data_IF_912177505974
#
_entry.id   IF_912177505974
#
_cell.length_a   1.000
_cell.length_b   1.000
_cell.length_c   1.000
_cell.angle_alpha   90.00
_cell.angle_beta   90.00
_cell.angle_gamma   90.00
#
_symmetry.space_group_name_H-M   'P 1'
#
loop_
_entity.id
_entity.type
_entity.pdbx_description
1 polymer ?
#
# COMPACT_ATOMS: atom_id res chain seq x y z
N UNK A 1 12.46 6.52 -2.56
CA UNK A 1 12.65 4.69 -1.55
C UNK A 1 13.11 3.78 -2.44
N UNK A 2 14.14 3.16 -1.81
CA UNK A 2 14.72 2.36 -2.24
C UNK A 2 13.39 0.88 -2.71
N UNK A 3 14.01 0.56 -3.80
CA UNK A 3 13.08 -0.88 -3.67
C UNK A 3 13.86 -1.96 -3.39
N UNK A 4 12.99 -2.55 -2.43
CA UNK A 4 13.98 -3.76 -1.53
C UNK A 4 12.80 -5.12 -1.78
N UNK A 5 13.02 -5.95 -3.15
CA UNK A 5 12.20 -6.94 -3.09
C UNK A 5 12.52 -8.16 -1.78
N UNK A 6 13.40 -7.86 -1.52
CA UNK A 6 13.85 -9.04 -0.86
C UNK A 6 12.71 -8.59 0.62
N UNK A 7 12.76 -7.44 1.62
CA UNK A 7 12.75 -6.57 2.63
C UNK A 7 10.72 -7.20 2.63
N UNK A 8 10.44 -6.36 1.13
CA UNK A 8 8.77 -6.86 0.75
C UNK A 8 8.47 -8.44 0.89
N UNK A 9 9.58 -9.07 0.52
CA UNK A 9 9.13 -10.60 0.83
C UNK A 9 9.03 -11.08 2.24
N UNK A 10 9.75 -10.80 3.18
CA UNK A 10 9.73 -10.78 4.45
C UNK A 10 8.85 -10.23 5.31
N UNK A 11 7.94 -8.91 5.24
CA UNK A 11 7.21 -8.40 5.48
C UNK A 11 5.76 -9.05 5.16
N UNK A 12 5.57 -8.86 4.49
CA UNK A 12 3.89 -9.74 3.09
C UNK A 12 4.00 -11.11 3.92
N UNK A 13 2.71 -11.16 4.13
CA UNK A 13 2.56 -12.48 4.32
C UNK A 13 2.00 -13.30 3.36
N UNK A 14 2.11 -14.70 3.10
CA UNK A 14 2.38 -15.14 1.77
C UNK A 14 1.19 -15.63 1.72
N UNK A 15 0.28 -15.39 1.91
CA UNK A 15 -1.55 -15.14 1.50
C UNK A 15 -2.34 -13.65 1.84
N UNK A 16 -1.37 -12.73 1.55
CA UNK A 16 -1.37 -11.46 1.48
C UNK A 16 -1.95 -10.79 0.28
N UNK A 17 -3.26 -10.10 0.64
CA UNK A 17 -3.62 -9.46 -0.48
C UNK A 17 -4.09 -7.80 -0.54
N UNK A 18 -3.95 -7.33 -1.41
CA UNK A 18 -4.10 -5.75 -1.35
C UNK A 18 -5.57 -5.27 -2.03
N UNK A 19 -6.43 -4.96 -1.83
CA UNK A 19 -7.76 -4.82 -2.54
C UNK A 19 -7.26 -2.87 -2.60
N UNK A 20 -7.93 -2.64 -3.99
CA UNK A 20 -7.55 -1.11 -4.46
C UNK A 20 -9.36 -1.22 -4.74
N UNK A 21 -10.02 -0.46 -3.30
CA UNK A 21 -11.19 -0.14 -4.45
C UNK A 21 -11.42 1.07 -5.16
N UNK A 22 -10.68 1.87 -5.11
CA UNK A 22 -10.47 3.12 -6.28
C UNK A 22 -11.21 2.29 -7.51
N UNK A 23 -10.14 1.45 -7.59
CA UNK A 23 -10.20 0.69 -8.84
C UNK A 23 -10.93 -0.72 -9.25
N UNK A 24 -11.14 -1.14 -8.32
CA UNK A 24 -11.85 -2.70 -7.45
C UNK A 24 -10.92 -4.18 -8.08
N UNK A 25 -9.59 -3.40 -8.19
CA UNK A 25 -8.42 -4.86 -8.17
C UNK A 25 -8.26 -5.27 -6.92
N UNK A 26 -7.92 -6.30 -7.01
CA UNK A 26 -7.45 -7.35 -5.67
C UNK A 26 -5.86 -7.94 -6.05
N UNK A 27 -4.70 -7.35 -5.55
CA UNK A 27 -3.39 -7.65 -6.11
C UNK A 27 -3.07 -8.89 -4.79
N UNK A 28 -2.40 -9.81 -5.55
CA UNK A 28 -1.85 -10.99 -4.67
C UNK A 28 -0.31 -10.39 -4.60
N UNK A 29 0.53 -10.98 -3.24
CA UNK A 29 1.78 -10.95 -2.94
C UNK A 29 2.36 -10.41 -4.00
N UNK A 30 3.18 -11.27 -4.87
CA UNK A 30 3.32 -11.40 -5.97
C UNK A 30 3.24 -10.38 -7.02
N UNK A 31 1.82 -9.93 -7.13
CA UNK A 31 1.63 -8.84 -7.88
C UNK A 31 2.11 -7.25 -7.53
N UNK A 32 1.99 -7.06 -6.00
CA UNK A 32 2.30 -5.97 -5.71
C UNK A 32 3.77 -6.10 -5.31
N UNK A 33 4.47 -6.79 -4.77
CA UNK A 33 6.07 -6.97 -4.94
C UNK A 33 6.63 -6.46 -6.41
N UNK A 34 5.86 -6.84 -8.03
CA UNK A 34 6.07 -6.51 -9.33
C UNK A 34 5.86 -4.75 -9.56
N UNK A 35 4.41 -4.72 -8.92
CA UNK A 35 4.07 -3.51 -9.10
C UNK A 35 5.24 -2.66 -8.51
N UNK A 36 5.90 -2.62 -7.28
CA UNK A 36 6.41 -1.70 -6.81
C UNK A 36 7.74 -2.28 -7.15
N UNK A 37 8.36 -2.64 -7.92
CA UNK A 37 9.38 -2.93 -8.58
C UNK A 37 9.88 -2.28 -9.66
N UNK A 38 8.55 -2.12 -10.25
CA UNK A 38 8.47 -1.28 -11.85
C UNK A 38 7.62 -0.22 -12.12
N UNK A 39 7.08 0.56 -11.18
CA UNK A 39 6.30 1.85 -10.88
C UNK A 39 6.96 2.87 -10.12
N UNK A 40 7.29 4.16 -11.25
CA UNK A 40 7.74 4.87 -9.85
C UNK A 40 6.86 5.88 -9.57
N UNK A 41 6.10 5.57 -7.89
CA UNK A 41 5.06 6.21 -7.20
C UNK A 41 6.16 6.49 -5.89
N UNK A 42 5.53 8.33 -6.19
CA UNK A 42 5.98 8.91 -4.48
C UNK A 42 5.22 9.08 -3.62
N UNK A 43 5.13 8.88 -2.03
CA UNK A 43 4.69 9.01 -1.67
C UNK A 43 5.14 10.25 -0.71
N UNK A 44 3.89 11.04 -0.10
CA UNK A 44 4.10 12.09 0.65
C UNK A 44 3.65 11.73 1.62
N UNK A 45 3.66 12.78 3.14
CA UNK A 45 2.81 13.28 3.80
C UNK A 45 2.41 12.30 4.85
N UNK A 46 2.94 10.96 4.52
CA UNK A 46 2.71 9.63 5.26
C UNK A 46 2.63 9.92 6.79
N UNK A 47 1.18 9.52 7.49
CA UNK A 47 1.17 9.57 8.84
C UNK A 47 0.61 7.99 8.98
N UNK A 48 0.75 7.45 10.63
CA UNK A 48 -0.05 6.69 10.64
C UNK A 48 -1.36 7.39 11.89
N UNK A 49 -2.24 6.91 11.41
CA UNK A 49 -3.63 7.56 12.31
C UNK A 49 -3.61 6.66 13.65
N UNK A 50 -3.92 4.98 13.12
CA UNK A 50 -3.70 4.33 14.58
C UNK A 50 -2.97 2.98 13.86
N UNK A 51 -2.54 2.10 15.01
CA UNK A 51 -1.95 0.94 14.81
C UNK A 51 -1.81 0.45 16.02
N UNK A 52 -2.30 -1.31 15.67
CA UNK A 52 -1.64 -2.33 17.34
C UNK A 52 -1.46 -3.21 16.31
N UNK A 53 -1.22 -4.23 17.28
CA UNK A 53 -0.69 -5.39 16.96
C UNK A 53 -1.48 -6.36 15.54
N UNK A 54 -2.66 -6.03 15.41
CA UNK A 54 -3.67 -6.74 14.65
C UNK A 54 -4.09 -5.90 13.59
N UNK A 55 -4.05 -4.41 13.55
CA UNK A 55 -4.09 -3.26 12.47
C UNK A 55 -4.03 -2.14 12.03
N UNK A 56 -3.62 -1.81 11.52
CA UNK A 56 -3.13 0.00 10.89
C UNK A 56 -3.82 0.34 10.00
N UNK A 57 -3.59 1.52 10.63
CA UNK A 57 -4.60 2.73 9.93
C UNK A 57 -3.33 3.77 9.05
N UNK A 58 -2.82 4.17 8.01
CA UNK A 58 -2.58 5.37 7.31
C UNK A 58 -2.79 5.78 6.32
N UNK A 59 -2.53 7.19 6.59
CA UNK A 59 -3.04 8.47 5.39
C UNK A 59 -1.82 8.97 4.60
N UNK A 60 -1.56 8.89 3.26
CA UNK A 60 -0.73 9.22 2.93
C UNK A 60 -1.22 10.45 1.16
N UNK A 61 0.11 11.13 1.32
CA UNK A 61 -0.72 11.47 -0.82
C UNK A 61 0.05 10.50 -1.76
N UNK A 62 0.08 10.38 -2.72
CA UNK A 62 0.39 9.49 -3.33
C UNK A 62 0.59 10.05 -5.08
N UNK A 63 1.77 10.02 -5.45
CA UNK A 63 2.04 10.83 -6.93
C UNK A 63 2.25 9.84 -7.74
N UNK A 64 1.75 9.67 -8.90
CA UNK A 64 2.43 8.44 -9.62
C UNK A 64 2.70 8.80 -10.85
N UNK A 65 3.15 7.96 -11.61
CA UNK A 65 4.47 8.57 -12.89
C UNK A 65 3.71 9.81 -14.22
N UNK A 66 2.50 9.28 -13.96
CA UNK A 66 2.06 10.43 -14.75
C UNK A 66 1.47 11.83 -14.74
N UNK A 67 1.83 12.23 -13.09
CA UNK A 67 1.40 13.66 -12.28
C UNK A 67 0.30 13.74 -11.60
N UNK A 68 -0.53 12.37 -11.91
CA UNK A 68 -1.91 12.31 -10.92
C UNK A 68 -1.28 12.40 -9.53
N UNK A 69 -2.15 12.69 -8.37
CA UNK A 69 -2.01 12.85 -6.73
C UNK A 69 -3.03 11.96 -6.42
N UNK A 70 -3.21 11.53 -5.26
CA UNK A 70 -4.34 10.88 -5.15
C UNK A 70 -4.44 11.32 -3.39
N UNK A 71 -5.27 11.41 -2.49
CA UNK A 71 -5.32 11.22 -1.06
C UNK A 71 -5.53 9.94 -0.95
N UNK A 72 -4.75 8.99 -0.47
CA UNK A 72 -5.03 7.63 0.08
C UNK A 72 -5.40 7.31 1.15
N UNK A 73 -6.20 6.34 1.99
CA UNK A 73 -6.52 5.68 3.25
C UNK A 73 -6.20 4.42 3.25
N UNK A 74 -5.25 4.10 3.68
CA UNK A 74 -4.61 2.29 3.91
C UNK A 74 -5.28 1.89 5.49
N UNK A 75 -5.52 0.71 5.08
CA UNK A 75 -6.05 -0.01 6.39
C UNK A 75 -5.04 -1.25 6.40
N UNK A 76 -4.52 -1.94 7.21
CA UNK A 76 -3.23 -3.03 7.15
C UNK A 76 -3.91 -3.56 8.38
N UNK A 77 -3.86 -5.22 7.84
CA UNK A 77 -4.20 -6.27 8.95
C UNK A 77 -2.76 -7.12 9.05
N UNK A 78 -2.69 -7.64 10.31
CA UNK A 78 -1.32 -8.36 10.54
C UNK A 78 -1.53 -9.63 10.80
N UNK A 79 -0.77 -10.76 10.31
CA UNK A 79 -1.09 -11.88 11.07
C UNK A 79 0.10 -12.29 11.20
N UNK A 80 0.94 -13.07 12.10
CA UNK A 80 2.20 -13.96 12.28
C UNK A 80 3.11 -12.87 12.32
N UNK A 81 3.33 -11.22 12.48
CA UNK A 81 4.13 -10.85 12.65
C UNK A 81 4.88 -10.19 11.48
N UNK A 82 3.59 -10.42 10.21
CA UNK A 82 3.62 -9.68 8.57
C UNK A 82 2.48 -9.12 8.41
N UNK A 83 2.48 -8.19 6.99
CA UNK A 83 1.59 -7.97 6.62
C UNK A 83 0.56 -8.58 6.17
N UNK A 84 -0.85 -9.40 6.39
CA UNK A 84 -1.77 -9.81 5.77
C UNK A 84 -2.47 -9.21 4.78
N UNK A 85 -2.66 -8.29 5.17
CA UNK A 85 -3.85 -7.78 4.19
C UNK A 85 -3.73 -6.30 3.95
N UNK A 86 -4.70 -5.42 2.98
CA UNK A 86 -4.45 -4.19 2.78
C UNK A 86 -5.37 -3.63 1.71
N UNK A 87 -6.16 -2.60 2.13
CA UNK A 87 -7.42 -1.99 1.63
C UNK A 87 -7.00 -0.70 1.15
N UNK A 88 -7.55 -0.21 0.42
CA UNK A 88 -7.32 1.60 0.13
C UNK A 88 -8.10 2.04 -0.40
N UNK A 89 -8.63 2.66 -0.19
CA UNK A 89 -9.69 4.10 -0.56
C UNK A 89 -8.93 5.43 -0.75
N UNK A 90 -9.12 6.15 -2.13
CA UNK A 90 -8.28 6.79 -2.84
C UNK A 90 -9.28 7.95 -3.57
N UNK A 91 -8.86 8.94 -3.15
CA UNK A 91 -9.87 10.58 -4.08
C UNK A 91 -8.64 10.99 -4.65
N UNK A 92 -9.30 11.12 -6.02
CA UNK A 92 -8.03 12.10 -6.45
C UNK A 92 -8.24 13.96 -6.33
N UNK A 93 -7.08 13.84 -6.49
CA UNK A 93 -6.50 15.51 -5.73
C UNK A 93 -6.93 16.18 -6.82
N UNK A 94 -7.28 17.67 -6.54
CA UNK A 94 -7.51 18.69 -7.68
C UNK A 94 -5.85 19.13 -8.12
N UNK A 95 -6.01 19.25 -9.68
CA UNK A 95 -4.63 19.74 -9.93
C UNK A 95 -4.22 21.68 -9.70
#
# INVERSE_FOLDING_TARGET
MNKDEAGMNEVLHNDYKFTMHASGKVLTKQDVIQWAMSDDINREKVRIIYENDEIGIEHSFVTFSDGNTQAVMAVFTFKDGKIFSLETGATNMPK
#
